data_IF_761605391403
#
_entry.id   IF_761605391403
#
_cell.length_a   1.000
_cell.length_b   1.000
_cell.length_c   1.000
_cell.angle_alpha   90.00
_cell.angle_beta   90.00
_cell.angle_gamma   90.00
#
_symmetry.space_group_name_H-M   'P 1'
#
loop_
_entity.id
_entity.type
_entity.pdbx_description
1 polymer ?
#
# COMPACT_ATOMS: atom_id res chain seq x y z
N UNK A 1 25.59 6.29 14.95
CA UNK A 1 25.96 5.22 13.92
C UNK A 1 26.79 6.11 12.86
N UNK A 2 27.37 7.21 12.77
CA UNK A 2 28.32 7.67 12.11
C UNK A 2 27.62 8.24 9.98
N UNK A 3 26.51 7.61 10.10
CA UNK A 3 25.93 7.49 9.50
C UNK A 3 25.56 8.76 8.68
N UNK A 4 25.24 9.66 7.44
CA UNK A 4 24.40 10.80 7.61
C UNK A 4 23.34 10.66 7.49
N UNK A 5 22.72 11.82 7.72
CA UNK A 5 21.10 11.39 7.80
C UNK A 5 20.26 11.39 6.70
N UNK A 6 19.45 10.17 6.20
CA UNK A 6 18.33 10.39 5.35
C UNK A 6 17.32 10.39 6.11
N UNK A 7 16.32 10.88 4.95
CA UNK A 7 14.99 11.39 5.35
C UNK A 7 14.02 10.01 5.73
N UNK A 8 14.26 8.66 5.25
CA UNK A 8 13.53 7.74 5.30
C UNK A 8 14.29 6.42 5.66
N UNK A 9 13.86 5.71 6.77
CA UNK A 9 15.07 4.58 7.45
C UNK A 9 13.44 3.17 7.30
N UNK A 10 13.93 2.10 7.13
CA UNK A 10 13.50 1.26 7.11
C UNK A 10 14.11 -0.19 7.66
N UNK A 11 13.79 -0.90 8.57
CA UNK A 11 14.37 -2.11 8.57
C UNK A 11 13.31 -3.65 7.36
N UNK A 12 14.88 -4.37 6.76
CA UNK A 12 14.60 -5.19 6.61
C UNK A 12 15.36 -6.78 7.07
N UNK A 13 13.90 -7.59 6.81
CA UNK A 13 14.55 -8.72 7.77
C UNK A 13 15.18 -9.71 6.58
N UNK A 14 16.68 -9.93 6.88
CA UNK A 14 17.42 -11.03 6.23
C UNK A 14 17.40 -12.83 6.39
N UNK A 15 17.33 -13.32 5.57
CA UNK A 15 17.18 -14.41 6.11
C UNK A 15 18.56 -14.88 5.92
N UNK A 16 19.54 -14.97 5.63
CA UNK A 16 21.31 -15.30 5.25
C UNK A 16 21.96 -14.61 5.97
N UNK A 17 23.69 -14.40 5.79
CA UNK A 17 24.45 -13.97 6.19
C UNK A 17 24.61 -12.27 6.82
N UNK A 18 25.46 -12.00 7.75
CA UNK A 18 25.34 -10.72 8.66
C UNK A 18 25.83 -9.77 6.80
N UNK A 19 25.35 -8.98 6.45
CA UNK A 19 25.90 -7.47 5.45
C UNK A 19 26.77 -6.72 6.14
N UNK A 20 27.37 -6.36 5.85
CA UNK A 20 28.22 -5.52 6.68
C UNK A 20 27.86 -4.34 6.68
N UNK A 21 28.11 -3.68 7.55
CA UNK A 21 27.32 -2.36 8.64
C UNK A 21 28.18 -1.31 7.15
N UNK A 22 27.24 -0.27 6.48
CA UNK A 22 27.98 1.30 5.88
C UNK A 22 27.83 0.77 4.37
N UNK A 23 28.10 -0.42 4.07
CA UNK A 23 27.70 -0.59 2.27
C UNK A 23 26.55 -0.29 1.88
N UNK A 24 26.56 0.43 0.93
CA UNK A 24 25.88 0.99 -0.07
C UNK A 24 25.09 0.36 -0.87
N UNK A 25 23.77 0.11 -0.82
CA UNK A 25 23.38 -1.08 -1.89
C UNK A 25 22.99 -0.43 -3.28
N UNK A 26 23.80 -0.83 -4.27
CA UNK A 26 23.57 -0.43 -5.81
C UNK A 26 21.86 -1.17 -6.65
N UNK A 27 20.95 -0.64 -7.71
CA UNK A 27 19.91 -1.58 -8.32
C UNK A 27 20.77 -2.73 -8.84
N UNK A 28 21.91 -3.00 -9.19
CA UNK A 28 22.74 -3.88 -9.78
C UNK A 28 22.09 -5.09 -9.16
N UNK A 29 21.90 -5.30 -7.86
CA UNK A 29 21.47 -6.36 -6.87
C UNK A 29 20.21 -6.67 -7.48
N UNK A 30 19.27 -6.43 -8.64
CA UNK A 30 18.42 -6.66 -8.99
C UNK A 30 18.73 -7.29 -10.47
N UNK A 31 17.79 -8.46 -11.11
CA UNK A 31 17.85 -8.79 -12.42
C UNK A 31 16.71 -8.34 -13.17
N UNK A 32 17.68 -8.25 -14.64
CA UNK A 32 15.97 -8.29 -15.62
C UNK A 32 15.53 -9.44 -15.62
N UNK A 33 14.17 -9.10 -15.92
CA UNK A 33 12.99 -10.33 -16.10
C UNK A 33 12.70 -11.02 -14.37
N UNK A 34 13.13 -10.51 -13.32
CA UNK A 34 13.08 -11.09 -11.98
C UNK A 34 11.66 -10.36 -11.56
N UNK A 35 10.67 -11.10 -11.03
CA UNK A 35 9.51 -10.88 -9.73
C UNK A 35 10.02 -10.39 -8.63
N UNK A 36 8.94 -9.45 -7.96
CA UNK A 36 9.25 -8.65 -7.13
C UNK A 36 8.62 -7.57 -6.62
N UNK A 37 8.24 -7.96 -5.17
CA UNK A 37 7.39 -7.32 -4.52
C UNK A 37 7.22 -5.74 -3.77
N UNK A 38 6.55 -5.20 -3.71
CA UNK A 38 6.84 -3.66 -3.61
C UNK A 38 5.96 -3.38 -2.54
N UNK A 39 6.41 -3.10 -1.37
CA UNK A 39 5.64 -2.30 -0.17
C UNK A 39 5.75 -0.77 -0.39
N UNK A 40 4.46 -0.29 -0.24
CA UNK A 40 4.64 1.30 -0.96
C UNK A 40 3.03 1.42 0.03
N UNK A 41 3.23 2.71 0.48
CA UNK A 41 1.96 3.72 1.26
C UNK A 41 0.94 4.05 0.10
N UNK A 42 -0.41 3.22 0.26
CA UNK A 42 -1.27 4.18 -0.33
C UNK A 42 -1.95 5.12 -0.61
N UNK A 43 -2.26 5.70 -1.78
CA UNK A 43 -2.18 7.45 -1.66
C UNK A 43 -3.72 7.58 -1.01
N UNK A 44 -3.26 8.35 0.26
CA UNK A 44 -4.39 8.99 1.06
C UNK A 44 -5.80 9.63 0.45
N UNK A 45 -6.57 9.11 0.70
CA UNK A 45 -8.20 9.88 0.21
C UNK A 45 -8.88 10.50 1.09
N UNK A 46 -8.13 11.08 2.83
CA UNK A 46 -8.91 11.04 3.45
C UNK A 46 -10.04 10.83 4.28
N UNK A 47 -11.06 11.35 4.87
CA UNK A 47 -12.25 10.65 5.21
C UNK A 47 -13.26 10.90 4.17
N UNK A 48 -13.54 8.91 3.78
CA UNK A 48 -14.31 8.69 2.85
C UNK A 48 -15.84 8.16 3.18
N UNK A 49 -16.87 8.57 2.41
CA UNK A 49 -18.29 7.81 3.07
C UNK A 49 -17.85 6.06 2.83
N UNK A 50 -18.87 5.92 3.13
CA UNK A 50 -18.76 4.14 3.08
C UNK A 50 -19.17 3.26 1.60
N UNK A 51 -19.95 4.40 1.05
CA UNK A 51 -20.16 3.56 -0.56
C UNK A 51 -18.39 3.78 -1.38
N UNK A 52 -17.72 4.91 -0.85
CA UNK A 52 -16.37 4.85 -1.84
C UNK A 52 -15.30 4.25 -1.24
N UNK A 53 -15.45 4.05 0.55
CA UNK A 53 -15.01 3.34 1.34
C UNK A 53 -14.82 1.87 0.79
N UNK A 54 -15.75 1.28 1.09
CA UNK A 54 -16.42 -0.04 1.07
C UNK A 54 -17.21 -0.93 -0.28
N UNK A 55 -17.39 0.27 -1.10
CA UNK A 55 -17.97 -0.16 -2.02
C UNK A 55 -19.45 -0.28 -1.98
N UNK A 56 -20.26 -0.35 -1.04
CA UNK A 56 -21.75 -0.28 -0.91
C UNK A 56 -22.58 0.22 -1.99
N UNK A 57 -23.30 -0.23 -2.39
CA UNK A 57 -24.28 -0.17 -2.90
C UNK A 57 -25.13 0.92 -2.87
N UNK A 58 -25.63 1.96 -3.64
CA UNK A 58 -26.42 3.19 -3.79
C UNK A 58 -28.50 2.81 -3.62
N UNK A 59 -28.56 3.03 -2.79
CA UNK A 59 -30.05 2.76 -2.79
C UNK A 59 -30.75 3.05 -4.12
N UNK A 60 -31.69 2.32 -4.23
CA UNK A 60 -32.33 3.07 -5.64
C UNK A 60 -33.19 3.99 -5.66
N UNK A 61 -33.98 4.72 -4.35
CA UNK A 61 -34.90 5.51 -3.84
C UNK A 61 -34.31 6.27 -2.50
N UNK A 62 -34.36 7.45 -2.83
CA UNK A 62 -34.52 8.35 -1.38
C UNK A 62 -34.86 7.36 -0.65
N UNK A 63 -34.48 7.69 0.89
CA UNK A 63 -34.98 7.46 2.47
C UNK A 63 -34.82 8.46 3.03
N UNK A 64 -35.31 8.50 3.99
CA UNK A 64 -35.65 9.46 5.31
C UNK A 64 -33.70 9.89 5.45
N UNK A 65 -33.25 8.57 5.97
CA UNK A 65 -31.75 8.50 6.24
C UNK A 65 -30.76 8.86 5.47
N UNK A 66 -31.45 8.92 4.27
CA UNK A 66 -30.60 9.37 3.07
C UNK A 66 -30.06 8.15 1.91
N UNK A 67 -29.33 8.05 0.58
CA UNK A 67 -29.25 7.04 0.15
C UNK A 67 -27.52 6.68 -0.19
N UNK A 68 -26.72 7.05 0.73
CA UNK A 68 -25.25 7.05 0.69
C UNK A 68 -25.20 6.04 1.76
N UNK A 69 -25.95 5.54 2.54
CA UNK A 69 -25.71 5.22 3.98
C UNK A 69 -25.56 3.20 3.99
N UNK A 70 -25.18 2.76 4.85
CA UNK A 70 -25.38 1.48 5.04
C UNK A 70 -26.48 0.48 5.47
N UNK A 71 -27.29 0.17 4.73
CA UNK A 71 -28.77 0.19 4.83
C UNK A 71 -28.86 -0.57 6.74
N UNK A 72 -28.70 -2.04 6.45
CA UNK A 72 -28.96 -2.31 7.97
C UNK A 72 -27.36 -2.32 8.61
N UNK A 73 -27.36 -1.97 9.70
CA UNK A 73 -26.07 -1.99 10.38
C UNK A 73 -25.82 -3.13 11.11
N UNK A 74 -26.35 -4.48 11.47
CA UNK A 74 -26.43 -5.28 12.53
C UNK A 74 -27.93 -6.22 12.13
N UNK A 75 -27.34 -7.46 13.22
CA UNK A 75 -28.39 -8.23 13.12
C UNK A 75 -29.59 -7.23 14.14
N UNK A 76 -30.70 -8.45 13.95
CA UNK A 76 -32.21 -7.85 14.93
C UNK A 76 -31.78 -7.80 16.59
N UNK A 77 -31.03 -9.09 16.95
CA UNK A 77 -30.83 -9.12 18.31
C UNK A 77 -29.22 -8.41 18.94
N UNK A 78 -28.81 -7.99 18.13
CA UNK A 78 -27.13 -7.42 18.51
C UNK A 78 -27.51 -6.25 19.62
N UNK A 79 -26.41 -6.79 20.69
CA UNK A 79 -26.67 -5.96 21.62
C UNK A 79 -25.33 -4.66 21.47
N UNK A 80 -24.76 -4.84 19.99
CA UNK A 80 -23.78 -3.58 19.99
C UNK A 80 -23.79 -3.81 17.78
N UNK A 81 -22.93 -2.65 17.55
CA UNK A 81 -22.66 -2.92 16.77
C UNK A 81 -21.83 -3.58 15.92
N UNK A 82 -22.19 -4.35 14.93
CA UNK A 82 -20.54 -5.07 14.28
C UNK A 82 -19.41 -4.19 14.39
N UNK A 83 -18.31 -4.60 13.97
CA UNK A 83 -17.42 -3.94 13.91
C UNK A 83 -16.86 -4.00 12.17
N UNK A 84 -17.18 -4.64 11.45
CA UNK A 84 -17.37 -5.06 10.27
C UNK A 84 -18.60 -3.93 9.52
N UNK A 85 -19.35 -3.10 9.97
CA UNK A 85 -20.55 -2.29 9.57
C UNK A 85 -19.55 -1.36 8.93
N UNK A 86 -19.93 -0.83 7.38
CA UNK A 86 -19.48 -0.32 7.12
C UNK A 86 -19.69 1.68 6.87
N UNK A 87 -18.74 1.80 7.88
CA UNK A 87 -18.87 3.47 8.04
C UNK A 87 -18.10 4.02 7.48
N UNK A 88 -18.27 5.66 7.30
CA UNK A 88 -17.52 6.38 6.58
C UNK A 88 -16.05 6.91 7.75
N UNK A 89 -15.01 6.66 7.10
CA UNK A 89 -13.73 7.08 7.36
C UNK A 89 -12.63 7.26 7.08
N UNK A 90 -11.04 6.90 7.17
CA UNK A 90 -10.32 6.96 7.08
C UNK A 90 -10.06 5.93 5.62
N UNK A 91 -9.48 6.57 4.57
CA UNK A 91 -8.97 5.47 3.36
C UNK A 91 -7.58 6.01 2.24
N UNK A 92 -7.20 5.11 2.30
CA UNK A 92 -6.02 4.98 1.80
C UNK A 92 -4.85 5.10 3.21
N UNK A 93 -3.52 5.69 2.93
CA UNK A 93 -2.53 6.25 3.78
C UNK A 93 -2.17 4.92 4.59
N UNK A 94 -2.28 3.74 4.17
CA UNK A 94 -2.00 2.22 4.22
C UNK A 94 -0.98 1.72 4.10
N UNK A 95 -0.24 0.86 4.73
CA UNK A 95 0.78 0.25 3.86
C UNK A 95 0.53 -1.30 2.87
N UNK A 96 0.41 -1.06 2.02
CA UNK A 96 -0.20 -2.47 1.26
C UNK A 96 1.35 -2.99 0.26
N UNK A 97 1.48 -3.98 -0.26
CA UNK A 97 2.06 -4.68 -1.00
C UNK A 97 1.28 -5.13 -2.31
N UNK A 98 2.11 -5.06 -3.37
CA UNK A 98 1.73 -5.36 -4.31
C UNK A 98 2.88 -6.44 -4.75
N UNK A 99 2.52 -7.65 -5.05
CA UNK A 99 2.63 -8.44 -5.36
C UNK A 99 3.39 -8.91 -6.67
N UNK A 100 3.94 -9.39 -7.19
CA UNK A 100 4.40 -10.27 -8.47
C UNK A 100 4.78 -9.58 -9.66
N UNK A 101 5.67 -8.29 -9.28
CA UNK A 101 5.79 -7.15 -10.54
C UNK A 101 6.95 -7.67 -10.83
N UNK A 102 6.72 -7.52 -12.17
CA UNK A 102 8.20 -7.91 -13.11
C UNK A 102 9.44 -6.73 -13.37
N UNK A 103 10.28 -6.82 -13.22
CA UNK A 103 11.34 -5.80 -14.05
C UNK A 103 11.30 -6.02 -15.33
N UNK A 104 11.27 -5.08 -16.18
CA UNK A 104 11.44 -5.13 -17.23
C UNK A 104 12.59 -4.44 -17.97
N UNK A 105 13.90 -3.40 -16.88
CA UNK A 105 14.69 -2.79 -17.76
C UNK A 105 15.60 -2.48 -16.49
N UNK A 106 16.49 -2.12 -16.32
CA UNK A 106 17.38 -2.17 -15.37
C UNK A 106 18.39 -0.82 -16.23
N UNK A 107 18.53 0.43 -15.79
CA UNK A 107 19.30 1.56 -16.06
C UNK A 107 20.55 1.57 -15.21
N UNK A 108 21.53 1.29 -14.75
CA UNK A 108 22.29 1.33 -13.80
C UNK A 108 22.99 2.96 -14.11
N UNK A 109 23.54 3.81 -15.49
CA UNK A 109 23.88 5.31 -15.42
C UNK A 109 23.33 6.23 -14.40
N UNK A 110 21.79 5.65 -14.71
CA UNK A 110 20.86 6.79 -13.84
C UNK A 110 19.83 6.22 -12.97
N UNK A 111 20.06 5.46 -12.54
CA UNK A 111 19.70 4.47 -11.37
C UNK A 111 17.95 4.10 -11.58
N UNK A 112 17.81 4.10 -12.48
CA UNK A 112 16.28 3.77 -12.14
C UNK A 112 15.68 2.58 -12.61
N UNK A 113 14.63 1.75 -12.44
CA UNK A 113 14.12 0.46 -12.59
C UNK A 113 12.69 0.46 -13.02
N UNK A 114 12.63 -0.07 -14.06
CA UNK A 114 11.43 -0.11 -15.11
C UNK A 114 10.52 -1.56 -14.42
N UNK A 115 8.96 -0.53 -14.07
CA UNK A 115 8.88 -2.39 -13.42
C UNK A 115 7.25 -2.59 -14.26
N UNK A 116 6.42 -3.77 -14.47
CA UNK A 116 5.22 -4.01 -15.11
C UNK A 116 4.43 -3.77 -14.45
N UNK A 117 3.69 -2.57 -14.51
CA UNK A 117 2.15 -3.28 -13.60
C UNK A 117 2.53 -1.11 -12.94
N UNK A 118 1.75 -1.07 -11.85
CA UNK A 118 1.06 -0.23 -11.06
C UNK A 118 1.59 -0.49 -9.41
N UNK A 119 2.42 0.74 -9.23
CA UNK A 119 3.12 0.74 -7.62
C UNK A 119 2.09 1.62 -6.75
N UNK A 120 1.22 1.00 -5.61
CA UNK A 120 0.37 2.14 -4.49
C UNK A 120 1.23 3.06 -4.15
N UNK A 121 0.64 4.26 -4.42
CA UNK A 121 1.11 5.28 -3.58
C UNK A 121 1.24 6.77 -4.69
N UNK A 122 1.56 8.02 -4.06
CA UNK A 122 1.83 8.92 -4.60
C UNK A 122 3.18 9.28 -5.10
N UNK A 123 3.32 9.97 -6.27
CA UNK A 123 4.62 9.56 -7.03
C UNK A 123 6.00 10.94 -5.83
N UNK A 124 6.76 10.38 -6.38
CA UNK A 124 7.99 10.66 -5.22
C UNK A 124 8.01 10.09 -3.96
N UNK A 125 7.36 9.31 -3.49
CA UNK A 125 7.18 8.30 -1.94
C UNK A 125 8.22 7.41 -2.36
N UNK A 126 8.92 6.67 -0.60
CA UNK A 126 9.92 5.74 -1.12
C UNK A 126 8.95 4.57 -1.33
N UNK A 127 9.39 3.59 -1.91
CA UNK A 127 9.02 2.49 -2.18
C UNK A 127 9.67 1.49 -1.67
N UNK A 128 9.57 -0.18 -0.90
CA UNK A 128 10.68 -1.14 -0.39
C UNK A 128 10.30 -1.79 -1.39
N UNK A 129 11.20 -2.90 -2.03
CA UNK A 129 11.38 -3.92 -2.74
C UNK A 129 11.97 -4.98 -2.31
N UNK A 130 10.99 -6.01 -2.33
CA UNK A 130 11.66 -7.17 -2.02
C UNK A 130 11.68 -8.07 -2.67
N UNK A 131 12.79 -9.19 -2.94
CA UNK A 131 12.39 -10.46 -3.66
C UNK A 131 11.53 -11.10 -2.89
N UNK A 132 10.35 -12.05 -3.70
CA UNK A 132 9.66 -12.85 -3.50
C UNK A 132 9.87 -13.86 -1.90
#
# INVERSE_FOLDING_TARGET
AGIPKRPEIFELKLSGDKLEFDKDVSVEVFKEAQMIDAHAITKGKGTQGPVKRFGIGLRHHKSEKGRRNPGSRGPWKAQQIMYRTAYAGQTGFQQRIQLGLQIIKIKVRTTYLLLKGSVPGPKKRMILLTQP
#
